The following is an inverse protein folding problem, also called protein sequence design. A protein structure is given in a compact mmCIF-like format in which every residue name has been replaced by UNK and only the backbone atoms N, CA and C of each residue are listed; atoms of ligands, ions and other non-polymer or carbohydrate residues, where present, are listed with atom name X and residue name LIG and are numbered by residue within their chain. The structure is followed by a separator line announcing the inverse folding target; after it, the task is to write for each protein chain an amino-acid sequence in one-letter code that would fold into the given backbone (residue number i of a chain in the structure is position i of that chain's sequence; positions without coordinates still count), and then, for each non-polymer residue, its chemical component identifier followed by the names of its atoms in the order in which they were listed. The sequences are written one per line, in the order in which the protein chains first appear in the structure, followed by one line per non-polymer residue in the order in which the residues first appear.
data_IF_672536152419
#
_entry.id   IF_672536152419
#
_cell.length_a   1.000
_cell.length_b   1.000
_cell.length_c   1.000
_cell.angle_alpha   90.00
_cell.angle_beta   90.00
_cell.angle_gamma   90.00
#
_symmetry.space_group_name_H-M   'P 1'
#
loop_
_entity.id
_entity.type
_entity.pdbx_description
1 polymer ?
#
# COMPACT_ATOMS: atom_id res chain seq x y z
N UNK A 1 51.15 -3.32 -22.30
CA UNK A 1 50.45 -2.41 -22.21
C UNK A 1 50.03 -1.46 -21.82
N UNK A 2 49.26 -0.75 -22.05
CA UNK A 2 48.67 0.05 -21.03
C UNK A 2 46.94 -0.09 -20.71
N UNK A 3 46.44 0.01 -19.81
CA UNK A 3 45.15 -0.23 -19.34
C UNK A 3 44.69 1.37 -20.04
N UNK A 4 43.46 1.04 -20.93
CA UNK A 4 42.43 1.54 -21.55
C UNK A 4 41.69 3.34 -21.30
N UNK A 5 41.34 2.25 -20.16
CA UNK A 5 40.70 2.84 -19.00
C UNK A 5 41.55 3.68 -17.45
N UNK A 6 42.36 3.54 -17.00
CA UNK A 6 42.82 4.22 -16.26
C UNK A 6 44.52 4.84 -16.16
N UNK A 7 45.27 3.95 -17.47
CA UNK A 7 46.61 4.45 -17.81
C UNK A 7 47.45 3.73 -17.43
N UNK A 8 47.06 2.51 -16.37
CA UNK A 8 47.85 1.80 -15.83
C UNK A 8 48.76 0.79 -16.64
N UNK A 9 50.40 0.64 -16.57
CA UNK A 9 50.89 -0.65 -17.17
C UNK A 9 50.65 -2.08 -16.86
N UNK A 10 50.32 -2.91 -18.26
CA UNK A 10 50.02 -4.25 -17.78
C UNK A 10 50.44 -4.92 -18.58
N UNK A 11 50.89 -5.87 -18.03
CA UNK A 11 51.77 -7.03 -18.31
C UNK A 11 51.01 -7.55 -19.94
N UNK A 12 51.70 -7.97 -20.96
CA UNK A 12 51.05 -8.41 -22.31
C UNK A 12 49.94 -9.82 -22.14
N UNK A 13 49.73 -10.36 -21.00
CA UNK A 13 49.10 -11.27 -21.04
C UNK A 13 48.12 -11.34 -19.80
N UNK A 14 47.96 -10.31 -19.32
CA UNK A 14 46.54 -9.77 -18.27
C UNK A 14 45.27 -9.82 -18.80
N UNK A 15 44.25 -10.71 -18.29
CA UNK A 15 43.00 -10.49 -18.55
C UNK A 15 42.62 -9.39 -17.76
N UNK A 16 43.24 -9.07 -16.73
CA UNK A 16 42.08 -8.16 -16.17
C UNK A 16 43.21 -6.43 -15.60
N UNK A 17 43.15 -5.41 -15.78
CA UNK A 17 43.86 -4.41 -14.62
C UNK A 17 43.56 -5.15 -13.41
N UNK A 18 45.00 -5.17 -12.85
CA UNK A 18 45.49 -5.09 -11.57
C UNK A 18 44.97 -3.76 -10.42
N UNK A 19 44.82 -2.71 -11.34
CA UNK A 19 44.88 -1.19 -10.74
C UNK A 19 43.11 -0.50 -10.62
N UNK A 20 42.50 -1.32 -11.77
CA UNK A 20 41.15 -0.75 -11.26
C UNK A 20 40.11 -2.22 -12.19
N UNK A 21 40.77 -3.18 -11.83
CA UNK A 21 39.46 -4.23 -11.87
C UNK A 21 39.09 -4.60 -13.46
N UNK A 22 39.13 -3.98 -14.43
CA UNK A 22 38.50 -4.15 -15.76
C UNK A 22 39.30 -5.01 -16.79
N UNK A 23 38.59 -5.48 -17.65
CA UNK A 23 39.02 -6.77 -18.25
C UNK A 23 39.84 -5.72 -19.62
N UNK A 24 40.80 -6.60 -19.93
CA UNK A 24 41.75 -6.41 -20.92
C UNK A 24 41.26 -7.40 -22.16
N UNK A 25 40.75 -6.02 -23.18
CA UNK A 25 39.76 -7.04 -24.81
C UNK A 25 41.13 -7.25 -25.16
N UNK A 26 41.71 -8.41 -25.17
CA UNK A 26 42.71 -8.84 -26.37
C UNK A 26 41.66 -10.60 -26.96
N UNK A 27 41.76 -10.25 -28.29
CA UNK A 27 41.34 -11.65 -29.33
C UNK A 27 42.24 -12.62 -29.28
N UNK A 28 41.75 -13.74 -28.87
CA UNK A 28 42.59 -15.32 -29.17
C UNK A 28 42.95 -15.75 -30.40
N UNK A 29 44.05 -16.05 -30.95
CA UNK A 29 44.33 -16.75 -32.22
C UNK A 29 43.19 -17.98 -32.03
N UNK A 30 42.24 -18.54 -33.52
CA UNK A 30 42.38 -19.27 -33.90
C UNK A 30 43.15 -19.98 -34.66
N UNK A 31 42.93 -21.13 -34.91
CA UNK A 31 43.78 -22.41 -36.09
C UNK A 31 43.23 -22.17 -37.45
N UNK A 32 44.02 -22.38 -38.18
CA UNK A 32 43.53 -22.12 -39.42
C UNK A 32 42.12 -23.18 -40.04
N UNK A 33 41.23 -22.56 -40.98
CA UNK A 33 40.12 -23.03 -41.19
C UNK A 33 40.14 -23.31 -42.76
N UNK A 34 40.11 -24.52 -43.45
CA UNK A 34 40.04 -24.73 -45.03
C UNK A 34 39.55 -23.92 -45.56
N UNK A 35 40.04 -23.70 -47.07
CA UNK A 35 39.93 -22.66 -48.12
C UNK A 35 38.63 -22.42 -48.67
N UNK A 36 37.81 -21.26 -48.97
CA UNK A 36 36.70 -20.97 -48.81
C UNK A 36 36.70 -20.91 -50.45
N UNK A 37 35.68 -20.90 -51.27
CA UNK A 37 35.63 -20.26 -52.82
C UNK A 37 35.26 -18.77 -52.99
N UNK A 38 35.90 -18.58 -54.20
CA UNK A 38 35.67 -16.90 -54.76
C UNK A 38 34.85 -16.01 -54.31
N UNK A 39 34.98 -14.55 -54.50
CA UNK A 39 34.35 -13.39 -53.78
C UNK A 39 32.84 -13.56 -54.51
N UNK A 40 31.93 -13.82 -54.00
CA UNK A 40 30.52 -13.23 -54.55
C UNK A 40 30.17 -11.52 -54.11
N UNK A 41 29.87 -11.10 -55.03
CA UNK A 41 29.45 -10.06 -55.37
C UNK A 41 28.35 -9.13 -53.87
N UNK A 42 28.47 -7.96 -53.27
CA UNK A 42 27.85 -7.71 -52.01
C UNK A 42 26.49 -7.88 -52.12
N UNK A 43 25.94 -9.21 -51.26
CA UNK A 43 24.65 -9.13 -51.35
C UNK A 43 24.25 -7.88 -50.00
N UNK A 44 23.51 -6.69 -50.57
CA UNK A 44 22.94 -6.03 -49.31
C UNK A 44 22.08 -6.79 -48.32
N UNK A 45 22.18 -6.43 -46.56
CA UNK A 45 21.39 -7.24 -45.59
C UNK A 45 19.98 -6.71 -46.25
N UNK A 46 19.10 -7.95 -45.81
CA UNK A 46 17.76 -7.68 -45.79
C UNK A 46 17.27 -6.69 -45.05
N UNK A 47 16.95 -5.52 -45.89
CA UNK A 47 16.02 -4.29 -44.73
C UNK A 47 15.29 -4.39 -43.91
N UNK A 48 15.48 -4.66 -42.57
CA UNK A 48 14.07 -4.91 -41.84
C UNK A 48 12.95 -4.09 -41.95
N UNK A 49 11.94 -4.82 -42.45
CA UNK A 49 10.50 -3.75 -43.09
C UNK A 49 9.91 -3.69 -41.37
N UNK A 50 9.60 -2.61 -40.38
CA UNK A 50 9.20 -3.10 -39.18
C UNK A 50 7.55 -3.29 -39.90
N UNK A 51 7.21 -4.32 -38.72
CA UNK A 51 6.18 -4.84 -39.38
C UNK A 51 4.62 -3.62 -39.53
N UNK A 52 3.64 -4.08 -40.66
CA UNK A 52 2.79 -3.14 -40.78
C UNK A 52 1.82 -2.99 -39.80
N UNK A 53 1.47 -1.81 -39.33
CA UNK A 53 0.64 -1.76 -38.29
C UNK A 53 -0.31 -1.85 -38.64
N UNK A 54 -1.99 -2.39 -38.38
CA UNK A 54 -2.85 -2.91 -38.58
C UNK A 54 -3.31 -1.87 -39.84
N UNK A 55 -4.39 -1.81 -40.35
CA UNK A 55 -4.83 -0.86 -41.34
C UNK A 55 -5.38 0.53 -40.92
N UNK A 56 -4.70 1.59 -41.07
CA UNK A 56 -5.82 2.28 -41.00
C UNK A 56 -6.51 2.51 -41.24
N UNK A 57 -7.88 2.59 -40.15
CA UNK A 57 -9.17 2.69 -41.09
C UNK A 57 -9.66 4.11 -41.41
N UNK A 58 -10.43 4.19 -42.71
CA UNK A 58 -10.40 5.48 -43.14
C UNK A 58 -11.07 6.30 -41.81
N UNK A 59 -9.70 8.10 -42.12
CA UNK A 59 -10.11 8.55 -41.19
C UNK A 59 -12.08 9.36 -41.14
N UNK A 60 -12.54 8.48 -40.03
CA UNK A 60 -14.21 9.46 -40.12
C UNK A 60 -13.67 10.50 -39.62
N UNK A 61 -14.41 11.50 -39.83
CA UNK A 61 -14.42 13.23 -39.38
C UNK A 61 -14.54 12.97 -38.20
N UNK A 62 -14.11 13.72 -37.69
CA UNK A 62 -14.64 14.24 -36.00
C UNK A 62 -15.85 15.17 -36.03
N UNK A 63 -16.80 14.24 -35.35
CA UNK A 63 -18.15 14.55 -34.51
C UNK A 63 -17.56 14.86 -33.29
N UNK A 64 -17.17 16.12 -32.70
CA UNK A 64 -17.12 16.31 -31.24
C UNK A 64 -17.25 15.35 -30.43
N UNK A 65 -17.11 15.15 -29.10
CA UNK A 65 -18.26 14.45 -28.07
C UNK A 65 -19.28 15.23 -27.78
N UNK A 66 -20.38 14.71 -27.92
CA UNK A 66 -21.27 14.96 -27.25
C UNK A 66 -21.61 14.80 -25.82
N UNK A 67 -20.98 15.65 -24.95
CA UNK A 67 -21.43 14.69 -23.49
C UNK A 67 -22.31 14.12 -22.98
N UNK A 68 -21.90 12.65 -22.72
CA UNK A 68 -23.02 12.65 -22.23
C UNK A 68 -23.42 12.85 -20.61
N UNK A 69 -24.49 13.08 -19.96
CA UNK A 69 -24.35 13.92 -18.60
C UNK A 69 -24.08 12.38 -17.59
N UNK A 70 -23.11 12.82 -16.57
CA UNK A 70 -23.05 12.00 -15.37
C UNK A 70 -23.85 10.76 -15.30
N UNK A 71 -23.63 10.20 -15.67
CA UNK A 71 -24.57 8.66 -15.16
C UNK A 71 -24.34 8.47 -13.67
N UNK A 72 -25.65 8.93 -12.69
CA UNK A 72 -25.32 9.02 -11.02
C UNK A 72 -25.71 7.37 -10.76
N UNK A 73 -24.70 6.58 -10.09
CA UNK A 73 -24.82 5.71 -9.29
C UNK A 73 -25.25 5.52 -8.21
N UNK A 74 -25.57 6.79 -7.73
CA UNK A 74 -25.79 6.95 -5.99
C UNK A 74 -27.19 6.51 -6.05
N UNK A 75 -28.54 5.76 -7.22
CA UNK A 75 -29.67 5.87 -6.94
C UNK A 75 -29.64 4.33 -5.80
N UNK A 76 -28.87 3.23 -6.10
CA UNK A 76 -29.14 1.72 -6.23
C UNK A 76 -28.65 1.47 -4.83
N UNK A 77 -27.60 2.80 -4.45
CA UNK A 77 -27.64 3.02 -2.40
C UNK A 77 -28.15 2.36 -1.83
N UNK A 78 -29.09 4.16 -2.14
CA UNK A 78 -29.97 4.75 -0.92
C UNK A 78 -31.65 3.44 -1.55
N UNK A 79 -31.74 3.29 -2.30
CA UNK A 79 -32.72 1.79 -2.04
C UNK A 79 -32.63 0.82 -1.51
N UNK A 80 -31.22 0.46 -1.82
CA UNK A 80 -30.75 -0.92 -1.15
C UNK A 80 -31.21 -0.72 0.83
N UNK A 81 -30.06 0.53 1.16
CA UNK A 81 -30.61 1.11 2.08
C UNK A 81 -32.03 0.74 2.80
N UNK A 82 -32.64 1.67 2.27
CA UNK A 82 -34.07 1.99 2.12
C UNK A 82 -34.49 0.54 2.53
N UNK A 83 -34.33 -0.39 1.58
CA UNK A 83 -34.56 -1.38 1.59
C UNK A 83 -34.05 -2.81 3.09
N UNK A 84 -33.14 -2.27 3.21
CA UNK A 84 -32.50 -3.27 4.27
C UNK A 84 -33.08 -2.44 5.36
N UNK A 85 -33.32 -1.06 6.03
CA UNK A 85 -34.30 -0.55 6.81
C UNK A 85 -35.60 -1.07 6.54
N UNK A 86 -36.33 -1.71 5.97
CA UNK A 86 -37.49 -2.04 6.04
C UNK A 86 -37.56 -3.25 6.35
N UNK A 87 -36.54 -4.35 5.91
CA UNK A 87 -36.45 -5.61 6.47
C UNK A 87 -35.83 -5.75 7.94
N UNK A 88 -34.95 -4.52 8.33
CA UNK A 88 -34.69 -4.66 10.11
C UNK A 88 -35.94 -4.38 10.90
N UNK A 89 -36.83 -3.46 10.19
CA UNK A 89 -38.21 -2.67 10.73
C UNK A 89 -39.12 -4.04 10.78
N UNK A 90 -39.39 -4.43 9.73
CA UNK A 90 -40.09 -6.23 9.82
C UNK A 90 -39.76 -7.28 10.72
N UNK A 91 -38.42 -7.02 10.45
CA UNK A 91 -37.54 -8.67 11.80
C UNK A 91 -38.04 -7.95 13.02
N UNK A 92 -37.45 -6.82 13.67
CA UNK A 92 -38.19 -6.20 14.85
C UNK A 92 -39.64 -6.26 15.16
N UNK A 93 -40.47 -6.08 14.48
CA UNK A 93 -41.51 -6.39 14.78
C UNK A 93 -42.28 -7.80 14.76
N UNK A 94 -41.66 -8.64 13.99
CA UNK A 94 -41.57 -9.96 14.17
C UNK A 94 -41.65 -10.72 15.19
N UNK A 95 -40.42 -10.27 15.69
CA UNK A 95 -39.54 -10.86 16.95
C UNK A 95 -40.11 -9.86 17.97
N UNK A 96 -40.81 -8.86 18.02
CA UNK A 96 -41.55 -8.44 18.65
C UNK A 96 -43.25 -9.17 19.43
N UNK A 97 -43.91 -9.52 18.00
CA UNK A 97 -44.73 -10.36 17.69
C UNK A 97 -45.25 -11.83 18.37
N UNK A 98 -43.38 -12.27 18.27
CA UNK A 98 -43.32 -13.41 18.79
C UNK A 98 -43.14 -13.69 20.26
N UNK A 99 -42.71 -12.53 21.00
CA UNK A 99 -42.56 -12.44 22.59
C UNK A 99 -41.21 -13.09 22.93
N UNK A 100 -40.14 -12.87 22.26
CA UNK A 100 -38.87 -13.43 22.93
C UNK A 100 -38.19 -12.03 23.82
N UNK A 101 -38.38 -11.30 23.43
CA UNK A 101 -38.09 -10.22 24.64
C UNK A 101 -38.99 -9.37 25.36
N UNK A 102 -39.00 -9.84 26.94
CA UNK A 102 -39.63 -9.14 28.00
C UNK A 102 -39.19 -7.74 28.01
N UNK A 103 -39.66 -6.61 28.10
CA UNK A 103 -38.67 -5.50 28.62
C UNK A 103 -39.07 -5.53 30.80
N UNK A 104 -37.49 -5.52 31.12
CA UNK A 104 -37.56 -4.75 32.47
C UNK A 104 -38.09 -3.92 32.64
N UNK A 105 -39.04 -3.89 33.47
CA UNK A 105 -39.59 -2.29 34.13
C UNK A 105 -38.71 -1.96 35.73
N UNK A 106 -38.28 -0.80 35.67
CA UNK A 106 -37.55 -0.12 36.77
C UNK A 106 -38.81 1.20 36.95
N UNK A 107 -39.67 1.12 38.15
CA UNK A 107 -40.12 2.55 38.21
C UNK A 107 -39.28 2.60 39.75
N UNK A 108 -38.98 3.89 39.94
CA UNK A 108 -38.50 4.45 41.15
C UNK A 108 -39.36 4.76 42.13
N UNK A 109 -39.91 4.70 43.58
CA UNK A 109 -39.92 5.54 44.66
C UNK A 109 -40.04 5.50 45.90
N UNK A 110 -39.54 5.74 46.91
CA UNK A 110 -39.56 6.05 47.95
C UNK A 110 -40.20 5.35 49.44
N UNK A 111 -39.19 5.23 50.54
CA UNK A 111 -39.41 5.25 52.12
C UNK A 111 -40.48 4.73 52.59
N UNK A 112 -40.31 4.60 54.39
CA UNK A 112 -39.41 4.61 54.83
C UNK A 112 -38.80 3.26 56.36
N UNK A 113 -37.94 3.53 56.71
CA UNK A 113 -37.40 2.65 57.99
C UNK A 113 -38.25 2.03 59.54
N UNK A 114 -37.79 0.85 59.78
CA UNK A 114 -36.55 0.91 60.57
C UNK A 114 -36.22 -0.33 61.40
N UNK A 115 -34.73 -0.08 61.74
CA UNK A 115 -33.86 -1.31 62.42
C UNK A 115 -33.51 -2.34 61.84
N UNK A 116 -31.89 -2.32 62.60
CA UNK A 116 -31.30 -2.76 63.36
C UNK A 116 -29.61 -2.37 63.38
N UNK A 117 -28.57 -1.67 64.18
CA UNK A 117 -27.38 -2.06 64.72
C UNK A 117 -26.69 -2.86 64.13
N UNK A 118 -25.66 -1.85 63.63
CA UNK A 118 -24.20 -2.10 64.21
C UNK A 118 -23.09 -1.65 63.49
N UNK A 119 -22.57 -0.22 63.93
CA UNK A 119 -21.08 -0.55 64.73
C UNK A 119 -20.20 -0.09 64.13
N UNK A 120 -19.36 1.06 63.84
CA UNK A 120 -18.01 1.83 63.84
C UNK A 120 -16.83 1.54 62.65
N UNK A 121 -16.20 2.34 62.33
CA UNK A 121 -16.15 3.71 61.95
C UNK A 121 -14.70 4.00 61.08
N UNK A 122 -14.41 5.59 60.84
CA UNK A 122 -14.30 5.52 59.64
C UNK A 122 -12.40 5.75 59.78
N UNK A 123 -11.62 5.59 58.56
CA UNK A 123 -10.34 5.97 58.50
C UNK A 123 -10.15 7.15 56.77
N UNK A 124 -10.27 8.63 56.98
CA UNK A 124 -9.72 8.99 56.46
C UNK A 124 -8.06 9.85 56.55
N UNK A 125 -7.29 9.66 55.46
CA UNK A 125 -6.53 10.40 55.74
C UNK A 125 -5.63 10.85 54.14
N UNK A 126 -5.95 12.07 53.75
CA UNK A 126 -4.92 12.72 53.10
C UNK A 126 -3.75 13.73 53.49
N UNK A 127 -3.00 14.10 53.08
CA UNK A 127 -2.04 14.08 52.19
C UNK A 127 -0.60 14.21 52.92
N UNK A 128 0.93 14.34 52.02
CA UNK A 128 0.46 15.83 51.24
C UNK A 128 1.62 16.07 49.83
N UNK A 129 1.21 16.74 49.10
CA UNK A 129 1.50 17.61 48.01
C UNK A 129 3.19 17.58 48.06
N UNK A 130 4.08 16.93 47.21
CA UNK A 130 5.41 17.43 46.82
C UNK A 130 5.75 17.29 45.19
N UNK A 131 5.67 18.68 44.61
CA UNK A 131 6.82 18.86 43.33
C UNK A 131 7.10 17.71 42.51
N UNK A 132 6.32 18.07 40.85
CA UNK A 132 6.84 18.57 39.87
C UNK A 132 8.37 17.91 39.29
N UNK A 133 8.01 16.86 38.20
CA UNK A 133 8.25 16.81 36.98
C UNK A 133 7.10 15.76 36.29
N UNK A 134 6.45 16.18 35.19
CA UNK A 134 6.43 15.40 34.06
C UNK A 134 7.10 13.94 33.77
N UNK A 135 6.04 12.99 33.72
CA UNK A 135 7.17 10.97 33.89
C UNK A 135 6.34 11.17 32.44
N UNK A 136 7.90 11.67 31.10
CA UNK A 136 7.48 11.73 30.04
C UNK A 136 7.89 10.09 30.19
N UNK A 137 6.30 9.85 29.25
CA UNK A 137 6.35 8.20 28.13
C UNK A 137 6.98 7.91 27.49
N UNK A 138 7.50 6.54 27.70
CA UNK A 138 8.74 6.48 26.67
C UNK A 138 8.52 6.40 24.76
N UNK A 139 9.64 7.31 25.20
CA UNK A 139 9.71 7.67 23.30
C UNK A 139 8.49 7.84 22.25
N UNK A 140 7.66 9.01 22.25
CA UNK A 140 6.86 8.86 21.03
C UNK A 140 7.67 9.94 20.11
N UNK A 141 8.66 8.47 19.34
CA UNK A 141 9.18 8.80 17.92
C UNK A 141 8.50 10.28 17.63
N UNK A 142 8.61 11.20 17.54
CA UNK A 142 7.71 12.29 16.92
C UNK A 142 7.99 12.47 15.65
N UNK A 143 7.25 12.64 14.57
CA UNK A 143 7.67 13.58 12.89
C UNK A 143 8.42 14.56 12.51
N UNK A 144 9.63 13.95 12.34
CA UNK A 144 10.41 15.29 11.71
C UNK A 144 9.23 16.22 10.60
N UNK A 145 8.31 16.26 10.47
CA UNK A 145 7.34 17.36 9.78
C UNK A 145 7.40 18.34 10.68
N UNK A 146 7.49 19.66 10.40
CA UNK A 146 7.75 21.51 10.64
C UNK A 146 6.59 21.63 11.37
N UNK A 147 5.20 21.27 10.93
CA UNK A 147 4.35 21.19 11.60
C UNK A 147 3.97 20.24 12.50
N UNK A 148 3.37 20.50 13.86
CA UNK A 148 2.78 19.90 14.92
C UNK A 148 1.58 19.76 15.21
N UNK A 149 0.93 18.58 15.00
CA UNK A 149 -1.23 19.24 15.11
C UNK A 149 -1.51 18.17 15.98
N UNK A 150 -2.13 19.35 17.20
CA UNK A 150 -3.00 18.54 18.21
C UNK A 150 -3.66 18.17 17.83
N UNK A 151 -4.08 16.41 17.59
CA UNK A 151 -5.18 15.76 17.36
C UNK A 151 -6.47 16.34 18.19
N UNK A 152 -6.20 16.60 19.11
CA UNK A 152 -7.60 16.96 20.06
C UNK A 152 -8.31 18.30 19.76
N UNK A 153 -7.18 19.03 19.13
CA UNK A 153 -7.95 20.31 18.62
C UNK A 153 -7.93 20.09 17.34
N UNK A 154 -7.96 19.08 16.03
CA UNK A 154 -7.50 19.00 15.10
C UNK A 154 -9.23 18.17 14.84
N UNK A 155 -9.76 17.29 15.76
CA UNK A 155 -10.98 16.60 15.59
C UNK A 155 -11.97 17.61 16.44
N UNK A 156 -11.86 18.10 17.46
CA UNK A 156 -13.03 19.15 17.66
C UNK A 156 -13.01 20.34 17.12
N UNK A 157 -12.24 21.10 16.53
CA UNK A 157 -12.08 22.23 15.52
C UNK A 157 -13.45 22.38 14.47
N UNK A 158 -13.93 22.95 14.32
CA UNK A 158 -14.90 23.53 13.41
C UNK A 158 -14.29 24.79 12.03
N UNK A 159 -14.25 24.58 11.27
CA UNK A 159 -14.13 25.10 9.91
C UNK A 159 -15.72 25.30 9.20
N UNK A 160 -15.76 26.39 8.88
CA UNK A 160 -16.89 26.38 8.29
C UNK A 160 -18.37 26.04 8.43
N UNK A 161 -18.33 25.71 9.80
CA UNK A 161 -18.98 25.02 10.43
C UNK A 161 -19.38 23.65 10.57
N UNK A 162 -18.22 22.64 10.18
CA UNK A 162 -17.60 21.36 10.10
C UNK A 162 -16.68 21.04 10.65
N UNK A 163 -16.48 19.75 11.43
CA UNK A 163 -15.76 18.97 12.05
C UNK A 163 -14.90 18.25 10.99
N UNK A 164 -13.67 17.97 11.31
CA UNK A 164 -13.09 17.29 10.38
C UNK A 164 -13.61 16.05 9.59
N UNK A 165 -14.53 15.31 10.78
CA UNK A 165 -15.20 14.28 10.20
C UNK A 165 -16.14 14.51 9.13
N UNK A 166 -16.99 15.40 9.79
CA UNK A 166 -17.85 15.93 8.86
C UNK A 166 -17.73 16.45 7.76
N UNK A 167 -16.62 16.87 7.48
CA UNK A 167 -15.90 17.31 6.26
C UNK A 167 -15.31 16.48 5.37
N UNK A 168 -14.78 15.04 5.95
CA UNK A 168 -14.64 13.72 5.40
C UNK A 168 -16.14 13.61 4.59
N UNK A 169 -17.12 13.19 5.30
CA UNK A 169 -18.34 12.37 4.92
C UNK A 169 -19.28 13.58 4.29
N UNK A 170 -18.48 14.80 3.55
CA UNK A 170 -18.82 15.29 2.73
C UNK A 170 -18.09 15.59 1.67
N UNK A 171 -16.76 14.95 1.35
CA UNK A 171 -15.86 14.69 0.27
C UNK A 171 -15.07 15.96 0.07
N UNK A 172 -14.83 17.18 1.24
CA UNK A 172 -13.74 17.88 0.99
C UNK A 172 -13.12 18.24 2.03
N UNK A 173 -12.37 17.04 2.67
CA UNK A 173 -11.48 16.83 3.88
C UNK A 173 -9.90 17.57 3.29
N UNK A 174 -9.92 17.31 2.23
CA UNK A 174 -8.47 17.75 1.63
C UNK A 174 -8.48 19.63 2.17
N UNK A 175 -9.41 20.19 1.30
CA UNK A 175 -9.08 21.48 1.40
C UNK A 175 -9.86 22.05 3.18
N UNK A 176 -10.27 21.05 3.70
CA UNK A 176 -10.78 21.18 5.32
C UNK A 176 -9.14 21.61 5.75
N UNK A 177 -8.61 20.04 6.07
CA UNK A 177 -7.49 19.91 6.33
C UNK A 177 -5.88 21.24 5.75
N UNK A 178 -6.32 21.75 4.67
CA UNK A 178 -5.36 23.28 4.13
C UNK A 178 -5.88 24.13 4.71
N UNK A 179 -7.08 24.58 4.86
CA UNK A 179 -7.79 25.72 5.70
C UNK A 179 -7.04 25.47 7.66
N UNK A 180 -7.34 24.40 7.91
CA UNK A 180 -7.16 24.06 9.12
C UNK A 180 -5.22 24.26 9.20
N UNK A 181 -4.31 23.93 8.41
CA UNK A 181 -3.00 24.21 8.75
C UNK A 181 -2.42 24.96 8.35
N UNK A 182 -3.19 25.64 6.91
CA UNK A 182 -2.73 27.08 6.26
C UNK A 182 -3.21 27.82 6.81
N UNK A 183 -4.47 28.35 7.20
CA UNK A 183 -5.58 29.85 6.98
C UNK A 183 -5.89 29.49 5.55
N UNK A 184 -5.73 29.13 4.57
CA UNK A 184 -6.29 29.22 3.23
C UNK A 184 -6.48 28.44 2.10
N UNK A 185 -7.30 28.24 1.58
CA UNK A 185 -7.12 27.59 0.25
C UNK A 185 -7.20 27.63 -1.20
N UNK A 186 -6.68 29.18 -1.36
CA UNK A 186 -5.85 28.94 -2.66
C UNK A 186 -4.93 27.63 -2.68
N UNK A 187 -4.47 26.69 -2.10
CA UNK A 187 -3.67 25.99 -2.40
C UNK A 187 -1.98 26.28 -3.08
N UNK A 188 -2.02 27.30 -2.41
CA UNK A 188 0.07 27.96 -2.29
C UNK A 188 0.11 27.59 -0.54
N UNK A 189 -0.21 26.43 -0.20
CA UNK A 189 0.91 25.65 1.35
C UNK A 189 2.30 25.36 0.56
N UNK A 190 3.14 26.16 1.47
CA UNK A 190 4.47 25.58 1.37
C UNK A 190 4.89 24.15 2.21
N UNK A 191 3.72 23.78 2.16
CA UNK A 191 3.99 22.36 2.83
C UNK A 191 2.93 20.90 2.06
N UNK A 192 3.87 19.92 2.07
CA UNK A 192 3.10 18.84 1.21
C UNK A 192 2.50 18.19 2.20
N UNK A 193 1.22 17.52 1.95
CA UNK A 193 0.19 16.55 2.83
C UNK A 193 0.55 15.82 3.62
N UNK A 194 1.22 15.26 2.38
CA UNK A 194 1.85 13.76 2.61
C UNK A 194 3.48 13.92 2.86
N UNK A 195 3.93 13.29 3.61
CA UNK A 195 5.06 13.53 3.91
C UNK A 195 5.78 12.12 4.54
N UNK A 196 6.81 10.87 3.51
CA UNK A 196 7.85 10.17 4.35
C UNK A 196 9.02 10.97 5.40
N UNK A 197 8.34 10.21 7.00
CA UNK A 197 9.34 10.72 7.50
C UNK A 197 11.00 9.30 7.49
N UNK A 198 11.71 10.07 7.50
CA UNK A 198 12.91 9.24 7.53
C UNK A 198 13.20 8.57 8.43
N UNK A 199 12.69 9.07 9.89
CA UNK A 199 13.45 8.79 11.15
C UNK A 199 12.58 8.09 11.54
N UNK A 200 10.73 7.86 11.24
CA UNK A 200 10.16 7.62 11.61
C UNK A 200 10.24 5.96 10.55
N UNK A 201 10.24 6.27 9.24
CA UNK A 201 10.64 5.16 7.98
C UNK A 201 9.24 4.85 8.04
N UNK A 202 8.16 6.02 7.95
CA UNK A 202 6.39 6.10 7.19
C UNK A 202 6.14 7.11 6.99
N UNK A 203 5.13 6.43 6.15
CA UNK A 203 4.36 7.91 5.19
C UNK A 203 3.57 8.75 6.67
N UNK A 204 3.01 9.57 6.72
CA UNK A 204 2.57 10.68 7.11
C UNK A 204 1.75 11.57 6.55
N UNK A 205 0.84 11.68 7.30
CA UNK A 205 -0.01 12.97 7.11
C UNK A 205 -0.25 14.25 7.68
N UNK A 206 0.21 15.29 7.25
CA UNK A 206 1.01 16.45 8.06
C UNK A 206 1.35 16.19 9.32
N UNK A 207 2.26 15.14 9.15
CA UNK A 207 2.92 15.07 10.49
C UNK A 207 2.49 13.45 11.00
N UNK A 208 1.35 13.66 10.71
CA UNK A 208 0.27 12.50 11.92
C UNK A 208 0.69 10.88 11.14
N UNK A 209 1.09 9.51 11.87
CA UNK A 209 0.99 8.52 11.42
C UNK A 209 -0.24 7.84 11.57
N UNK A 210 0.32 6.72 10.76
CA UNK A 210 -1.32 5.83 11.23
C UNK A 210 -1.44 5.51 12.18
N UNK A 211 -0.50 5.10 13.35
CA UNK A 211 -0.81 4.64 14.74
C UNK A 211 -1.41 5.72 15.58
N UNK A 212 -1.00 7.33 15.42
CA UNK A 212 -2.06 8.19 15.92
C UNK A 212 -3.27 8.31 15.53
N UNK A 213 -3.64 8.80 14.02
CA UNK A 213 -4.69 8.36 13.87
C UNK A 213 -5.67 7.51 13.60
N UNK A 214 -4.98 5.73 13.71
CA UNK A 214 -6.01 4.94 14.57
C UNK A 214 -6.32 5.10 15.83
N UNK A 215 -5.36 5.47 16.62
CA UNK A 215 -5.54 6.01 18.17
C UNK A 215 -6.39 6.91 18.54
N UNK A 216 -6.67 7.27 17.09
CA UNK A 216 -7.84 8.72 17.41
C UNK A 216 -9.48 8.64 16.71
N UNK A 217 -9.10 7.24 16.33
CA UNK A 217 -10.44 6.87 15.52
C UNK A 217 -11.18 6.97 14.40
N UNK A 218 -9.44 7.40 13.41
CA UNK A 218 -10.20 8.14 12.04
C UNK A 218 -8.96 6.90 11.55
N UNK A 219 -8.21 6.49 11.76
CA UNK A 219 -7.55 5.41 10.64
C UNK A 219 -7.77 5.00 9.76
N UNK A 220 -9.09 4.15 9.72
CA UNK A 220 -9.69 3.98 7.88
C UNK A 220 -9.90 5.71 7.38
N UNK A 221 -10.57 6.76 7.77
CA UNK A 221 -9.62 8.28 7.10
C UNK A 221 -8.32 8.05 6.40
N UNK A 222 -7.36 7.94 7.65
CA UNK A 222 -6.29 7.81 7.02
C UNK A 222 -5.63 6.88 5.57
N UNK A 223 -5.83 5.68 6.07
CA UNK A 223 -6.07 4.83 4.97
C UNK A 223 -6.39 4.96 3.54
N UNK A 224 -7.68 5.61 3.51
CA UNK A 224 -8.30 5.90 2.31
C UNK A 224 -7.56 7.17 1.82
N UNK A 225 -7.08 8.01 2.56
CA UNK A 225 -6.11 9.45 1.77
C UNK A 225 -5.09 9.26 1.31
N UNK A 226 -4.58 8.09 1.82
CA UNK A 226 -2.91 7.29 1.41
C UNK A 226 -3.63 6.37 -0.02
N UNK A 227 -4.72 5.45 0.36
CA UNK A 227 -4.53 4.94 -0.78
C UNK A 227 -5.13 5.57 -2.12
N UNK A 228 -6.22 6.61 -2.22
CA UNK A 228 -6.59 6.98 -3.40
C UNK A 228 -5.68 7.97 -3.79
N UNK A 229 -4.18 7.69 -3.61
CA UNK A 229 -3.16 8.49 -4.23
C UNK A 229 -2.73 7.74 -5.41
N UNK A 230 -2.67 6.60 -5.53
CA UNK A 230 -2.37 5.19 -6.80
C UNK A 230 -3.23 5.39 -8.02
N UNK A 231 -4.42 6.26 -7.78
CA UNK A 231 -5.19 6.45 -9.37
C UNK A 231 -5.78 7.61 -10.24
N UNK A 232 -4.45 8.66 -9.98
CA UNK A 232 -4.81 9.93 -10.72
C UNK A 232 -3.75 10.36 -11.26
N UNK A 233 -2.69 9.35 -11.48
CA UNK A 233 -1.87 10.04 -12.14
C UNK A 233 -1.36 8.96 -13.97
N UNK A 234 -1.56 9.83 -14.48
CA UNK A 234 -1.90 8.45 -16.05
C UNK A 234 -0.26 7.92 -16.56
N UNK A 235 0.38 8.60 -15.92
CA UNK A 235 2.19 8.51 -16.44
C UNK A 235 2.60 7.62 -15.12
N UNK A 236 2.12 7.70 -13.66
CA UNK A 236 3.03 6.56 -13.03
C UNK A 236 2.34 5.40 -13.87
N UNK A 237 3.46 4.13 -14.53
CA UNK A 237 3.62 3.36 -14.42
C UNK A 237 4.25 2.67 -13.50
N UNK A 238 4.08 2.46 -12.53
CA UNK A 238 4.47 1.66 -11.48
C UNK A 238 3.28 0.95 -10.61
N UNK A 239 2.43 0.61 -10.99
CA UNK A 239 2.51 -0.92 -11.12
C UNK A 239 1.51 -1.84 -9.53
N UNK A 240 0.35 -1.64 -9.26
CA UNK A 240 0.13 -2.69 -9.14
C UNK A 240 0.73 -3.62 -7.89
N UNK A 241 1.68 -3.58 -7.34
CA UNK A 241 2.70 -4.61 -6.54
C UNK A 241 2.93 -4.16 -5.23
N UNK A 242 2.80 -5.40 -4.57
CA UNK A 242 2.61 -5.30 -2.92
C UNK A 242 3.83 -4.96 -2.35
N UNK A 243 4.65 -5.72 -3.01
CA UNK A 243 6.78 -5.43 -2.44
C UNK A 243 7.24 -5.01 -3.30
N UNK A 244 8.62 -4.53 -3.82
CA UNK A 244 9.09 -4.46 -4.80
C UNK A 244 10.48 -5.65 -4.91
N UNK A 245 9.48 -6.38 -4.86
CA UNK A 245 10.12 -7.81 -4.76
C UNK A 245 11.30 -8.16 -5.81
N UNK A 246 10.97 -7.78 -6.81
CA UNK A 246 11.87 -7.50 -8.47
C UNK A 246 12.92 -7.15 -8.55
N UNK A 247 13.06 -6.34 -7.85
CA UNK A 247 14.55 -5.18 -7.76
C UNK A 247 14.49 -4.98 -6.40
N UNK A 248 14.77 -5.24 -5.56
CA UNK A 248 15.32 -4.59 -3.73
C UNK A 248 14.89 -5.60 -3.44
N UNK A 249 15.90 -5.98 -2.29
CA UNK A 249 16.14 -6.97 -1.52
C UNK A 249 14.82 -6.05 -0.30
N UNK A 250 14.36 -7.24 0.52
CA UNK A 250 13.33 -7.10 1.15
C UNK A 250 13.38 -8.08 3.18
N UNK A 251 13.56 -7.71 3.83
CA UNK A 251 13.50 -8.13 5.00
C UNK A 251 12.51 -8.40 6.00
N UNK A 252 11.99 -9.12 7.31
CA UNK A 252 11.19 -9.21 7.64
C UNK A 252 10.55 -8.41 8.69
N UNK A 253 10.87 -7.04 8.74
CA UNK A 253 10.40 -6.22 9.18
C UNK A 253 9.37 -5.47 8.13
N UNK A 254 9.98 -5.47 6.83
CA UNK A 254 8.76 -5.08 6.06
C UNK A 254 8.18 -6.25 5.70
N UNK A 255 7.66 -7.26 6.42
CA UNK A 255 6.72 -7.93 6.22
C UNK A 255 6.09 -8.04 7.14
N UNK A 256 6.52 -7.19 8.28
CA UNK A 256 5.98 -7.44 10.08
C UNK A 256 4.52 -6.69 10.14
N UNK A 257 4.38 -5.84 8.64
CA UNK A 257 2.94 -5.14 8.99
C UNK A 257 1.87 -5.70 8.02
N UNK A 258 2.09 -6.67 7.41
CA UNK A 258 0.93 -7.27 6.30
C UNK A 258 0.77 -8.69 7.33
N UNK A 259 -0.83 -8.78 7.26
CA UNK A 259 -1.72 -10.04 7.32
C UNK A 259 -1.11 -11.53 6.90
N UNK A 260 -1.14 -12.25 7.32
CA UNK A 260 -0.88 -14.20 6.97
C UNK A 260 -1.32 -14.25 5.44
N UNK A 261 -2.57 -13.29 4.88
CA UNK A 261 -2.87 -13.75 3.84
C UNK A 261 -2.25 -12.79 2.59
N UNK A 262 -2.02 -11.26 3.10
CA UNK A 262 -1.00 -10.32 2.71
C UNK A 262 0.38 -11.11 2.19
N UNK A 263 0.73 -11.47 2.94
CA UNK A 263 2.34 -12.19 2.70
C UNK A 263 2.27 -13.54 2.38
N UNK A 264 0.96 -14.25 2.11
CA UNK A 264 0.48 -14.90 1.34
C UNK A 264 0.81 -14.79 -0.04
N UNK A 265 0.20 -13.34 -0.56
CA UNK A 265 0.01 -12.74 -1.74
C UNK A 265 1.35 -12.55 -2.14
N UNK A 266 2.10 -11.78 -1.15
CA UNK A 266 3.36 -11.23 -1.62
C UNK A 266 4.40 -11.99 -2.16
N UNK A 267 4.30 -13.49 -1.40
CA UNK A 267 4.74 -14.26 -1.95
C UNK A 267 4.38 -14.84 -3.38
N UNK A 268 3.47 -14.96 -3.69
CA UNK A 268 2.71 -15.87 -4.96
C UNK A 268 2.67 -14.73 -5.95
N UNK A 269 3.14 -13.32 -5.66
CA UNK A 269 3.50 -12.31 -6.73
C UNK A 269 4.47 -12.59 -7.37
N UNK A 270 5.83 -13.08 -6.92
CA UNK A 270 6.84 -13.34 -7.22
C UNK A 270 6.33 -14.61 -8.37
N UNK A 271 5.72 -15.49 -8.60
CA UNK A 271 5.60 -16.36 -9.29
C UNK A 271 4.72 -15.64 -10.16
N UNK A 272 3.71 -14.76 -9.90
CA UNK A 272 2.46 -14.43 -10.74
C UNK A 272 3.18 -13.45 -11.89
N UNK A 273 4.10 -12.46 -11.66
CA UNK A 273 5.11 -11.97 -12.73
C UNK A 273 5.53 -12.96 -13.98
N UNK A 274 5.49 -14.13 -13.86
CA UNK A 274 5.98 -14.89 -14.98
C UNK A 274 4.86 -15.53 -15.61
N UNK A 275 3.37 -15.08 -15.17
CA UNK A 275 2.02 -15.77 -15.45
C UNK A 275 2.01 -17.15 -14.90
N UNK A 276 2.46 -17.72 -13.58
CA UNK A 276 2.18 -18.59 -13.06
C UNK A 276 0.45 -19.03 -13.01
N UNK A 277 0.38 -19.87 -13.19
CA UNK A 277 -1.59 -20.28 -12.27
C UNK A 277 -1.64 -20.59 -10.97
N UNK A 278 -2.21 -20.38 -10.16
CA UNK A 278 -2.49 -20.84 -8.95
C UNK A 278 -3.97 -21.69 -8.66
N UNK A 279 -3.68 -22.90 -8.00
CA UNK A 279 -4.80 -23.82 -7.68
C UNK A 279 -5.79 -23.52 -6.58
N UNK A 280 -5.17 -22.09 -5.68
CA UNK A 280 -6.04 -21.84 -5.16
C UNK A 280 -7.06 -20.64 -5.50
N UNK A 281 -8.63 -20.72 -5.71
CA UNK A 281 -9.26 -19.82 -6.52
C UNK A 281 -8.85 -18.75 -5.68
N UNK A 282 -9.10 -18.39 -4.65
CA UNK A 282 -8.68 -16.81 -3.88
C UNK A 282 -7.63 -16.33 -4.57
N UNK A 283 -6.37 -17.06 -5.02
CA UNK A 283 -4.91 -16.33 -5.11
C UNK A 283 -5.56 -16.11 -6.10
N UNK A 284 -6.08 -16.92 -7.55
CA UNK A 284 -6.25 -16.85 -8.94
C UNK A 284 -6.48 -15.76 -9.20
N UNK A 285 -7.95 -15.58 -8.25
CA UNK A 285 -8.65 -14.55 -8.38
C UNK A 285 -8.44 -12.87 -7.88
N UNK A 286 -7.63 -13.19 -7.18
CA UNK A 286 -6.91 -12.18 -6.88
C UNK A 286 -6.01 -11.39 -7.90
N UNK A 287 -5.10 -12.59 -8.55
CA UNK A 287 -4.18 -11.97 -10.00
C UNK A 287 -4.93 -11.54 -10.58
N UNK A 288 -6.11 -12.41 -11.42
CA UNK A 288 -6.86 -12.18 -12.41
C UNK A 288 -7.56 -10.20 -12.55
N UNK A 289 -7.84 -9.99 -11.02
CA UNK A 289 -7.97 -8.74 -11.12
C UNK A 289 -6.67 -7.62 -11.49
N UNK A 290 -5.53 -7.86 -11.08
CA UNK A 290 -4.27 -7.43 -11.65
C UNK A 290 -4.05 -7.12 -13.15
N UNK A 291 -3.76 -5.45 -13.79
CA UNK A 291 -3.55 -5.43 -14.70
C UNK A 291 -2.82 -6.00 -15.41
N UNK A 292 -1.78 -6.12 -14.48
CA UNK A 292 -0.27 -6.92 -14.91
C UNK A 292 -0.36 -8.21 -15.64
N UNK A 293 -1.47 -8.77 -14.31
CA UNK A 293 -0.77 -10.30 -14.63
C UNK A 293 -1.49 -11.18 -15.75
N UNK A 294 -0.64 -11.86 -16.45
CA UNK A 294 -1.02 -12.59 -17.86
C UNK A 294 -0.53 -14.14 -17.69
N UNK A 295 -1.38 -14.79 -17.31
CA UNK A 295 -1.35 -16.11 -17.06
C UNK A 295 -0.54 -17.01 -18.39
N UNK A 296 -0.13 -17.92 -17.97
CA UNK A 296 0.51 -18.76 -19.19
C UNK A 296 0.17 -19.75 -19.14
N UNK A 297 -0.71 -20.55 -20.37
CA UNK A 297 -1.59 -21.81 -20.81
C UNK A 297 -0.42 -22.81 -19.75
N UNK A 298 -0.62 -23.38 -18.73
CA UNK A 298 -0.39 -24.85 -18.19
C UNK A 298 1.00 -24.33 -17.32
N UNK A 299 1.27 -23.36 -16.92
CA UNK A 299 2.45 -22.78 -16.11
C UNK A 299 2.00 -22.90 -14.74
N UNK A 300 2.18 -23.88 -13.98
CA UNK A 300 1.82 -24.11 -12.94
C UNK A 300 2.83 -25.18 -12.10
N UNK A 301 2.23 -25.60 -10.67
CA UNK A 301 3.34 -26.33 -9.71
C UNK A 301 3.79 -26.98 -10.39
N UNK A 302 3.76 -27.89 -11.24
CA UNK A 302 4.30 -28.93 -11.99
C UNK A 302 5.18 -28.90 -13.10
N UNK A 303 4.86 -27.25 -13.71
CA UNK A 303 5.82 -26.80 -15.09
C UNK A 303 6.68 -25.88 -14.79
N UNK A 304 6.42 -25.05 -13.63
CA UNK A 304 7.35 -23.40 -13.78
C UNK A 304 8.69 -23.97 -12.98
N UNK A 305 9.57 -23.45 -13.68
CA UNK A 305 10.84 -23.67 -13.24
C UNK A 305 11.72 -22.50 -12.45
N UNK A 306 11.51 -22.31 -11.33
CA UNK A 306 12.30 -21.40 -10.17
C UNK A 306 13.54 -20.99 -10.67
N UNK A 307 14.28 -21.36 -11.63
CA UNK A 307 15.42 -20.79 -12.05
C UNK A 307 16.01 -19.70 -12.72
N UNK A 308 14.38 -19.67 -13.02
CA UNK A 308 13.47 -18.11 -14.05
C UNK A 308 14.11 -17.19 -13.11
N UNK A 309 14.05 -17.29 -11.90
CA UNK A 309 13.89 -16.09 -10.81
C UNK A 309 15.49 -15.38 -10.29
N UNK A 310 15.13 -13.93 -10.59
CA UNK A 310 16.61 -12.97 -10.20
C UNK A 310 17.00 -13.23 -8.87
N UNK A 311 17.59 -12.18 -8.19
CA UNK A 311 18.90 -12.62 -7.32
C UNK A 311 18.11 -12.20 -6.47
N UNK A 312 17.25 -10.98 -6.34
CA UNK A 312 16.24 -10.13 -5.94
C UNK A 312 15.00 -11.44 -5.20
N UNK A 313 14.51 -11.88 -6.32
CA UNK A 313 13.23 -12.75 -6.13
C UNK A 313 13.97 -13.77 -5.24
N UNK A 314 14.94 -14.75 -5.16
CA UNK A 314 15.12 -15.71 -4.95
C UNK A 314 15.17 -15.51 -3.55
N UNK A 315 16.52 -14.51 -3.11
CA UNK A 315 16.52 -13.59 -1.40
C UNK A 315 14.96 -13.37 -1.21
N UNK A 316 14.19 -12.98 -1.38
CA UNK A 316 13.14 -12.70 -1.24
C UNK A 316 12.19 -14.01 -1.30
N UNK A 317 11.83 -14.10 -1.44
CA UNK A 317 11.35 -15.87 -1.68
C UNK A 317 11.84 -16.59 -0.25
N UNK A 318 13.25 -16.55 0.13
CA UNK A 318 13.97 -17.00 1.21
C UNK A 318 13.16 -15.99 2.20
N UNK A 319 13.43 -15.01 2.16
CA UNK A 319 12.72 -14.12 3.53
C UNK A 319 11.39 -14.60 3.64
N UNK A 320 10.46 -14.50 2.96
CA UNK A 320 9.65 -15.16 3.10
C UNK A 320 8.72 -15.98 3.59
N UNK A 321 9.64 -17.01 3.04
CA UNK A 321 9.51 -18.27 3.47
C UNK A 321 9.86 -18.99 4.73
N UNK A 322 11.16 -17.91 5.15
CA UNK A 322 11.49 -17.81 6.63
C UNK A 322 11.05 -17.07 7.98
N UNK A 323 10.07 -16.30 7.53
CA UNK A 323 8.89 -15.09 8.01
C UNK A 323 7.72 -15.94 8.56
N UNK A 324 7.15 -16.83 7.23
CA UNK A 324 6.44 -17.54 7.34
C UNK A 324 6.31 -18.52 8.53
N UNK A 325 7.29 -19.50 8.39
CA UNK A 325 8.09 -20.45 9.30
C UNK A 325 7.95 -19.98 10.99
N UNK A 326 8.42 -18.50 11.01
CA UNK A 326 8.59 -18.24 12.10
C UNK A 326 7.19 -17.75 12.73
N UNK A 327 6.45 -17.23 12.53
CA UNK A 327 4.92 -17.09 12.45
C UNK A 327 4.11 -17.93 12.77
N UNK A 328 4.43 -19.44 12.33
CA UNK A 328 3.81 -20.28 12.12
C UNK A 328 2.94 -20.69 11.22
N UNK A 329 2.72 -20.07 9.90
CA UNK A 329 1.66 -19.99 8.97
C UNK A 329 2.00 -21.04 7.98
N UNK A 330 3.22 -21.55 8.06
CA UNK A 330 3.41 -22.53 7.13
C UNK A 330 4.14 -23.72 8.31
N UNK A 331 3.56 -24.84 8.37
CA UNK A 331 4.05 -26.07 8.66
C UNK A 331 5.00 -26.96 8.11
#
# INVERSE_FOLDING_TARGET
MFCKYCGAELADTAAFCNKCGKPTTKPENRPPQPAQPAPQAPVEPPRYEPPKGPPRQPSVEMAGPEQEPPRRKGGYIALAVILCVLVIGAIVVLVMAMGILKPTSSDAEASPSPSDVMETQPIESEPPEEDGKPTQTPDQEQSSYPIQLDMDQLLTSRINGTTFREAWEQGWLDEWMNLYVNGSSDGSSPYEAYWYDDGLREWTYYGITYSQAASAGWGDIWLELLGSRDDDDPDTMDGDYLLPTDSQYIDKSDLAPFTKEEVSLIRNEIYARYGYQFSSQEIQDYFDRQNWYTPVEGLNASTFDTSVFNAYEQANLETILAYEREMGWRQ
#
